data_IF_552190784168
#
_entry.id   IF_552190784168
#
_cell.length_a   1.000
_cell.length_b   1.000
_cell.length_c   1.000
_cell.angle_alpha   90.00
_cell.angle_beta   90.00
_cell.angle_gamma   90.00
#
_symmetry.space_group_name_H-M   'P 1'
#
loop_
_entity.id
_entity.type
_entity.pdbx_description
1 polymer ?
#
# COMPACT_ATOMS: atom_id res chain seq x y z
N UNK A 1 1.65 -12.29 -4.70
CA UNK A 1 0.91 -11.70 -6.16
C UNK A 1 -0.20 -12.57 -6.05
N UNK A 2 -0.33 -13.87 -6.58
CA UNK A 2 -1.38 -14.89 -6.30
C UNK A 2 -2.32 -14.79 -5.46
N UNK A 3 -1.83 -15.07 -4.08
CA UNK A 3 -2.66 -15.37 -2.91
C UNK A 3 -2.95 -13.69 -2.67
N UNK A 4 -2.80 -12.28 -3.24
CA UNK A 4 -3.34 -11.53 -2.74
C UNK A 4 -4.47 -10.91 -4.09
N UNK A 5 -4.16 -11.73 -5.41
CA UNK A 5 -5.14 -11.48 -6.47
C UNK A 5 -6.32 -11.84 -5.85
N UNK A 6 -6.98 -12.86 -4.51
CA UNK A 6 -8.57 -12.75 -4.44
C UNK A 6 -9.27 -11.80 -4.09
N UNK A 7 -8.48 -10.55 -3.78
CA UNK A 7 -8.64 -9.18 -3.51
C UNK A 7 -9.96 -8.58 -4.75
N UNK A 8 -9.53 -8.48 -6.10
CA UNK A 8 -10.30 -8.37 -7.14
C UNK A 8 -11.30 -8.75 -7.30
N UNK A 9 -11.68 -10.01 -7.34
CA UNK A 9 -12.98 -10.20 -7.62
C UNK A 9 -13.74 -10.42 -6.26
N UNK A 10 -13.38 -9.82 -4.72
CA UNK A 10 -13.88 -9.15 -4.05
C UNK A 10 -14.74 -8.10 -4.20
N UNK A 11 -13.28 -6.80 -4.20
CA UNK A 11 -13.95 -5.46 -4.38
C UNK A 11 -14.26 -5.29 -5.62
N UNK A 12 -14.61 -5.69 -7.14
CA UNK A 12 -14.96 -5.98 -8.35
C UNK A 12 -16.61 -6.49 -7.43
N UNK A 13 -17.06 -7.00 -6.82
CA UNK A 13 -18.36 -7.49 -6.66
C UNK A 13 -18.83 -6.55 -5.70
N UNK A 14 -18.32 -6.15 -4.60
CA UNK A 14 -18.85 -4.83 -3.51
C UNK A 14 -19.17 -3.82 -4.62
N UNK A 15 -18.47 -3.49 -5.92
CA UNK A 15 -18.35 -2.03 -6.76
C UNK A 15 -19.63 -2.57 -7.05
N UNK A 16 -19.85 -4.00 -8.05
CA UNK A 16 -21.36 -4.24 -8.73
C UNK A 16 -22.22 -4.08 -7.65
N UNK A 17 -22.20 -4.70 -6.73
CA UNK A 17 -23.77 -4.71 -5.62
C UNK A 17 -23.60 -2.93 -5.56
N UNK A 18 -22.72 -1.73 -5.46
CA UNK A 18 -23.05 -0.85 -5.18
C UNK A 18 -23.45 0.02 -6.39
N UNK A 19 -23.84 -0.32 -7.19
CA UNK A 19 -24.34 -0.21 -8.96
C UNK A 19 -23.06 0.58 -9.60
N UNK A 20 -21.93 0.49 -9.26
CA UNK A 20 -20.70 0.54 -10.21
C UNK A 20 -20.27 0.16 -11.30
N UNK A 21 -20.01 0.43 -12.60
CA UNK A 21 -19.97 -0.44 -13.75
C UNK A 21 -18.62 -0.59 -13.92
N UNK A 22 -17.79 -0.39 -12.86
CA UNK A 22 -15.91 0.39 -12.96
C UNK A 22 -15.53 -1.65 -12.62
N UNK A 23 -14.40 -1.80 -13.29
CA UNK A 23 -13.62 -3.31 -13.05
C UNK A 23 -12.75 -2.95 -12.58
N UNK A 24 -12.02 -3.30 -11.38
CA UNK A 24 -10.62 -3.45 -11.64
C UNK A 24 -9.99 -4.42 -11.79
N UNK A 25 -8.99 -4.60 -12.79
CA UNK A 25 -8.00 -5.73 -13.38
C UNK A 25 -6.76 -5.92 -12.90
N UNK A 26 -6.33 -4.79 -12.44
CA UNK A 26 -5.00 -4.54 -11.86
C UNK A 26 -4.72 -4.28 -10.20
N UNK A 27 -3.28 -4.98 -10.17
CA UNK A 27 -3.57 -5.28 -8.14
C UNK A 27 -1.87 -5.41 -8.05
N UNK A 28 -1.21 -4.50 -7.07
CA UNK A 28 -0.38 -4.79 -6.45
C UNK A 28 -0.28 -5.17 -4.91
N UNK A 29 0.10 -6.70 -5.06
CA UNK A 29 -0.27 -6.91 -3.90
C UNK A 29 1.84 -6.91 -3.29
N UNK A 30 1.64 -6.64 -1.83
CA UNK A 30 2.78 -6.16 -1.22
C UNK A 30 2.51 -7.31 -0.01
N UNK A 31 3.82 -7.84 0.38
CA UNK A 31 4.43 -8.19 1.48
C UNK A 31 5.64 -7.49 2.62
N UNK A 32 4.63 -7.61 3.63
CA UNK A 32 5.90 -7.13 4.79
C UNK A 32 6.40 -8.25 5.51
N UNK A 33 7.31 -8.15 5.72
CA UNK A 33 7.83 -9.28 6.36
C UNK A 33 9.59 -9.49 6.44
N UNK A 34 10.17 -10.30 6.76
CA UNK A 34 11.10 -10.54 7.06
C UNK A 34 12.22 -9.40 5.57
N UNK A 35 11.72 -9.84 4.76
CA UNK A 35 11.94 -8.80 3.73
C UNK A 35 11.17 -7.49 3.13
N UNK A 36 10.95 -6.93 1.91
CA UNK A 36 9.53 -6.45 1.37
C UNK A 36 9.63 -6.36 0.08
N UNK A 37 8.57 -7.99 -0.38
CA UNK A 37 8.12 -8.32 -1.62
C UNK A 37 6.95 -7.63 -2.28
N UNK A 38 6.61 -7.87 -3.59
CA UNK A 38 5.72 -7.39 -4.27
C UNK A 38 5.33 -8.54 -5.58
N UNK A 39 3.91 -8.68 -5.49
CA UNK A 39 4.15 -9.32 -7.13
C UNK A 39 2.77 -8.55 -7.63
N UNK A 40 2.77 -8.30 -8.63
CA UNK A 40 2.09 -6.97 -9.66
C UNK A 40 1.46 -8.12 -10.51
N UNK A 41 -0.11 -7.84 -10.27
CA UNK A 41 -1.44 -8.47 -11.58
C UNK A 41 -1.80 -7.18 -12.39
N UNK A 42 -1.74 -7.82 -13.82
CA UNK A 42 -1.97 -6.31 -14.54
C UNK A 42 -2.74 -7.39 -15.29
N UNK A 43 -3.72 -7.20 -15.71
CA UNK A 43 -4.98 -7.57 -16.46
C UNK A 43 -5.62 -8.89 -16.26
N UNK A 44 -5.43 -8.91 -14.70
CA UNK A 44 -5.59 -10.33 -14.30
C UNK A 44 -4.80 -11.53 -14.20
N UNK A 45 -3.57 -11.25 -14.70
CA UNK A 45 -2.46 -11.79 -14.87
C UNK A 45 -1.60 -11.49 -14.11
N UNK A 46 -0.52 -12.43 -13.52
CA UNK A 46 0.37 -12.28 -12.41
C UNK A 46 1.64 -11.91 -13.52
N UNK A 47 2.24 -10.48 -13.45
CA UNK A 47 3.65 -10.13 -14.36
C UNK A 47 5.00 -10.79 -13.76
N UNK A 48 5.14 -11.58 -14.36
CA UNK A 48 6.43 -12.48 -14.31
C UNK A 48 7.76 -12.00 -14.93
N UNK A 49 7.95 -11.02 -15.55
CA UNK A 49 8.93 -10.27 -16.53
C UNK A 49 9.40 -11.22 -17.48
N UNK A 50 10.37 -10.60 -18.30
CA UNK A 50 11.22 -11.55 -19.41
C UNK A 50 12.26 -12.10 -18.74
N UNK A 51 12.76 -11.77 -17.19
CA UNK A 51 13.77 -12.63 -16.21
C UNK A 51 12.98 -13.06 -15.01
N UNK A 52 11.82 -13.39 -14.70
CA UNK A 52 11.15 -13.40 -13.72
C UNK A 52 11.71 -12.96 -12.49
N UNK A 53 11.92 -11.37 -13.19
CA UNK A 53 12.24 -10.20 -11.78
C UNK A 53 10.87 -9.14 -11.57
N UNK A 54 9.73 -9.66 -12.34
CA UNK A 54 8.48 -9.19 -12.29
C UNK A 54 7.84 -8.53 -10.70
N UNK A 55 7.90 -7.29 -10.10
CA UNK A 55 7.59 -7.46 -8.56
C UNK A 55 9.05 -7.15 -7.80
N UNK A 56 9.58 -6.76 -8.25
CA UNK A 56 11.15 -6.88 -7.52
C UNK A 56 11.47 -5.27 -6.50
N UNK A 57 10.19 -4.97 -5.99
CA UNK A 57 10.06 -3.74 -5.10
C UNK A 57 11.10 -3.63 -4.19
N UNK A 58 11.83 -4.64 -3.45
CA UNK A 58 12.73 -4.62 -2.75
C UNK A 58 14.01 -3.42 -2.84
N UNK A 59 14.29 -3.91 -4.18
CA UNK A 59 15.33 -2.90 -4.92
C UNK A 59 14.90 -1.79 -5.06
N UNK A 60 13.57 -1.50 -4.98
CA UNK A 60 13.29 0.29 -5.05
C UNK A 60 14.50 1.10 -4.31
N UNK A 61 15.18 2.61 -4.87
CA UNK A 61 16.19 3.66 -4.24
C UNK A 61 15.10 3.31 -2.73
N UNK A 62 15.60 3.62 -1.59
CA UNK A 62 15.50 4.28 -0.15
C UNK A 62 14.78 5.62 -0.31
N UNK A 63 13.89 6.09 0.21
CA UNK A 63 13.31 7.48 0.47
C UNK A 63 14.41 8.10 1.43
N UNK A 64 14.37 7.69 2.41
CA UNK A 64 15.29 8.18 3.08
C UNK A 64 17.07 7.90 3.27
N UNK A 65 17.32 6.81 2.60
CA UNK A 65 18.50 6.73 2.42
C UNK A 65 19.19 6.46 0.69
N UNK A 66 19.09 7.59 -0.04
CA UNK A 66 18.84 7.39 -1.27
C UNK A 66 20.12 5.92 -1.94
N UNK A 67 21.00 5.97 -1.33
CA UNK A 67 21.63 5.05 -1.48
C UNK A 67 21.98 3.17 -1.25
N UNK A 68 20.55 2.92 -0.20
CA UNK A 68 20.52 2.36 0.37
C UNK A 68 18.98 1.23 -0.49
N UNK A 69 18.44 0.18 -0.84
CA UNK A 69 17.51 -0.31 -0.76
C UNK A 69 15.95 -0.15 -0.42
N UNK A 70 15.32 0.08 -0.74
CA UNK A 70 13.73 -0.33 0.01
C UNK A 70 13.74 -1.02 1.31
N UNK A 71 13.87 -2.06 1.19
CA UNK A 71 14.16 -2.97 1.78
C UNK A 71 14.95 -2.89 3.25
N UNK A 72 15.82 -2.29 3.14
CA UNK A 72 16.57 -1.71 4.29
C UNK A 72 15.94 -0.28 5.55
N UNK A 73 15.13 -0.29 4.85
CA UNK A 73 13.75 0.86 5.66
C UNK A 73 12.49 -0.01 5.57
N UNK A 74 12.15 -1.24 5.30
CA UNK A 74 10.49 -1.74 4.83
C UNK A 74 10.85 -3.55 5.28
N UNK A 75 11.49 -3.97 6.18
CA UNK A 75 11.72 -4.89 7.19
C UNK A 75 11.43 -5.49 8.27
N UNK A 76 11.52 -6.54 8.81
CA UNK A 76 11.63 -6.75 10.08
C UNK A 76 12.71 -5.74 10.72
N UNK A 77 14.03 -5.59 10.41
CA UNK A 77 15.24 -5.60 10.58
C UNK A 77 15.17 -4.05 10.60
N UNK A 78 14.64 -2.77 10.21
CA UNK A 78 14.20 -1.84 9.89
C UNK A 78 13.64 -1.82 11.25
N UNK A 79 12.42 -2.42 11.33
CA UNK A 79 11.84 -1.84 12.35
C UNK A 79 12.51 -1.74 13.78
N UNK A 80 13.03 -3.02 14.03
CA UNK A 80 14.05 -3.16 15.16
C UNK A 80 15.08 -2.22 15.46
N UNK A 81 15.81 -1.89 14.17
CA UNK A 81 17.10 -0.97 13.84
C UNK A 81 16.08 0.74 14.28
N UNK A 82 14.91 1.29 13.96
CA UNK A 82 14.57 2.26 14.13
C UNK A 82 13.58 2.36 15.71
N UNK A 83 13.29 1.19 16.15
CA UNK A 83 13.17 1.13 17.91
C UNK A 83 14.92 1.27 18.86
N UNK A 84 15.63 0.69 18.05
CA UNK A 84 16.66 0.82 19.29
C UNK A 84 17.58 2.27 18.65
N UNK A 85 17.37 2.34 17.43
CA UNK A 85 18.13 4.30 17.64
C UNK A 85 17.34 5.21 18.18
N UNK A 86 15.83 4.89 18.22
CA UNK A 86 14.92 6.01 19.21
C UNK A 86 14.50 5.61 20.35
N UNK A 87 14.94 4.56 20.87
CA UNK A 87 14.38 4.41 22.40
C UNK A 87 15.91 3.92 23.24
N UNK A 88 17.36 4.03 22.53
CA UNK A 88 18.19 3.98 22.74
C UNK A 88 18.64 2.63 23.31
N UNK A 89 17.66 1.63 23.86
CA UNK A 89 17.58 0.37 24.05
C UNK A 89 18.23 -1.04 22.98
N UNK A 90 18.88 -2.07 23.34
CA UNK A 90 19.27 -3.07 22.21
C UNK A 90 17.78 -3.37 21.95
N UNK A 91 17.42 -3.79 20.75
CA UNK A 91 16.27 -4.78 20.20
C UNK A 91 16.86 -6.13 19.31
N UNK A 92 17.90 -6.06 19.66
CA UNK A 92 18.73 -7.49 19.35
C UNK A 92 17.70 -8.36 19.62
N UNK A 93 17.17 -9.11 20.52
CA UNK A 93 16.34 -10.31 21.38
C UNK A 93 14.82 -10.05 20.85
N UNK A 94 14.06 -8.77 20.18
CA UNK A 94 13.20 -8.04 20.37
C UNK A 94 12.62 -8.93 19.24
N UNK A 95 11.13 -9.67 18.64
CA UNK A 95 10.44 -10.15 17.93
C UNK A 95 9.96 -8.88 17.44
N UNK A 96 9.15 -9.03 16.02
CA UNK A 96 8.47 -8.08 15.55
C UNK A 96 7.21 -7.70 17.04
N UNK A 97 6.51 -8.85 17.10
CA UNK A 97 5.36 -8.79 18.14
C UNK A 97 5.49 -8.37 19.20
N UNK A 98 7.33 -8.56 19.48
CA UNK A 98 7.62 -8.04 21.04
C UNK A 98 7.25 -6.56 21.00
N UNK A 99 7.74 -5.75 19.49
CA UNK A 99 8.13 -4.48 19.13
C UNK A 99 6.35 -3.45 18.92
N UNK A 100 5.70 -4.46 18.80
CA UNK A 100 4.21 -4.61 18.36
C UNK A 100 3.25 -4.22 20.11
N UNK A 101 3.59 -5.11 20.71
CA UNK A 101 2.82 -5.18 21.89
C UNK A 101 3.63 -4.43 22.64
N UNK A 102 5.01 -3.72 22.90
CA UNK A 102 4.84 -2.46 23.21
C UNK A 102 4.74 -1.66 22.94
N UNK A 103 4.15 -1.14 21.60
CA UNK A 103 3.30 0.06 21.00
C UNK A 103 2.11 -0.27 21.69
N UNK A 104 1.46 -1.22 22.14
CA UNK A 104 0.02 -1.24 22.51
C UNK A 104 -0.09 -1.32 23.79
N UNK A 105 1.21 -0.84 24.53
CA UNK A 105 1.43 -0.84 26.17
C UNK A 105 1.19 -2.45 27.15
N UNK A 106 1.14 -3.49 25.94
CA UNK A 106 1.36 -4.92 26.82
C UNK A 106 2.71 -5.34 27.14
N UNK A 107 3.90 -4.72 26.34
CA UNK A 107 5.18 -4.99 26.76
C UNK A 107 5.61 -4.02 27.25
N UNK A 108 6.56 -3.80 28.47
CA UNK A 108 7.38 -2.83 29.25
C UNK A 108 8.31 -2.38 27.50
N UNK A 109 8.94 -1.23 27.78
CA UNK A 109 9.16 -0.42 26.69
C UNK A 109 9.22 0.82 26.25
N UNK A 110 9.62 1.27 25.27
CA UNK A 110 9.75 2.72 24.70
C UNK A 110 8.20 2.36 23.81
N UNK A 111 6.77 2.77 24.09
CA UNK A 111 5.59 3.05 23.09
C UNK A 111 5.84 3.65 22.23
N UNK A 112 6.35 4.94 22.05
CA UNK A 112 6.83 6.10 21.25
C UNK A 112 7.89 5.61 19.87
N UNK A 113 8.99 5.10 20.86
CA UNK A 113 10.18 4.37 19.54
C UNK A 113 9.07 3.12 18.43
N UNK A 114 8.41 2.84 19.58
CA UNK A 114 7.90 1.48 18.78
C UNK A 114 6.62 1.38 17.83
N UNK A 115 6.21 2.78 18.00
CA UNK A 115 5.07 3.44 17.15
C UNK A 115 5.66 3.61 15.66
N UNK A 116 6.76 4.85 16.74
CA UNK A 116 7.66 5.94 15.09
C UNK A 116 8.50 4.71 14.53
N UNK A 117 8.45 3.23 15.17
CA UNK A 117 9.34 2.46 14.01
C UNK A 117 8.37 1.81 12.76
N UNK A 118 6.96 1.62 13.68
CA UNK A 118 6.20 0.76 12.38
C UNK A 118 5.76 2.26 11.49
N UNK A 119 5.45 3.06 11.92
CA UNK A 119 5.42 4.14 10.96
C UNK A 119 6.48 4.73 9.87
N UNK A 120 7.41 4.54 10.53
CA UNK A 120 8.64 4.92 9.69
C UNK A 120 8.30 3.28 8.56
N UNK A 121 8.80 2.15 8.58
CA UNK A 121 7.98 1.25 8.06
C UNK A 121 6.91 1.85 6.79
N UNK A 122 5.73 2.29 7.24
CA UNK A 122 5.18 2.77 6.12
C UNK A 122 5.53 4.04 5.28
N UNK A 123 6.00 5.00 6.05
CA UNK A 123 6.78 5.68 5.15
C UNK A 123 7.23 5.20 4.01
N UNK A 124 8.03 4.16 4.94
CA UNK A 124 9.29 3.90 3.27
C UNK A 124 8.50 2.74 2.49
N UNK A 125 7.51 2.05 2.67
CA UNK A 125 6.42 1.33 1.94
C UNK A 125 5.91 1.75 1.52
N UNK A 126 4.93 3.25 1.39
CA UNK A 126 4.06 3.93 0.79
C UNK A 126 5.47 4.87 -0.43
N UNK A 127 5.92 5.19 -0.19
CA UNK A 127 7.14 5.82 -0.85
C UNK A 127 7.66 4.56 -2.23
N UNK A 128 7.89 3.70 -1.79
CA UNK A 128 8.42 2.94 -3.04
C UNK A 128 6.85 2.29 -3.95
N UNK A 129 5.62 1.97 -3.03
CA UNK A 129 4.42 1.50 -3.50
C UNK A 129 4.04 2.91 -4.44
N UNK A 130 4.05 4.09 -4.14
CA UNK A 130 3.67 4.79 -4.49
C UNK A 130 4.37 5.07 -6.69
N UNK A 131 5.84 4.57 -6.88
CA UNK A 131 6.22 4.71 -7.66
C UNK A 131 5.92 3.51 -9.00
N UNK A 132 5.40 2.25 -8.20
CA UNK A 132 4.56 0.88 -8.83
C UNK A 132 3.56 1.42 -9.44
N UNK A 133 2.40 2.02 -8.27
CA UNK A 133 1.14 2.51 -8.64
C UNK A 133 1.02 3.82 -9.58
N UNK A 134 1.95 4.50 -9.64
CA UNK A 134 1.86 5.31 -10.91
C UNK A 134 2.18 4.30 -12.59
N UNK A 135 2.85 3.66 -12.15
CA UNK A 135 2.82 2.76 -13.77
C UNK A 135 1.79 1.64 -13.46
N UNK A 136 1.50 1.10 -12.63
CA UNK A 136 0.29 -0.40 -12.88
C UNK A 136 -1.20 0.07 -12.85
N UNK A 137 -1.51 1.36 -12.29
CA UNK A 137 -2.69 1.75 -12.03
C UNK A 137 -3.98 0.66 -11.92
N UNK A 138 -3.69 0.56 -10.54
CA UNK A 138 -4.84 -0.95 -9.65
C UNK A 138 -4.90 -0.68 -8.36
N UNK A 139 -5.83 -1.54 -7.62
CA UNK A 139 -5.71 -2.03 -6.05
C UNK A 139 -4.18 -2.02 -5.25
N UNK A 140 -4.45 -1.93 -4.02
CA UNK A 140 -3.04 -2.14 -3.27
C UNK A 140 -3.52 -3.42 -2.36
N UNK A 141 -2.90 -4.09 -2.41
CA UNK A 141 -3.26 -5.20 -0.84
C UNK A 141 -1.99 -5.41 -0.41
N UNK A 142 -2.25 -4.94 1.15
CA UNK A 142 -1.33 -4.94 2.26
C UNK A 142 -0.87 -6.15 2.80
N UNK A 143 0.01 -7.62 2.59
CA UNK A 143 0.03 -8.56 3.55
C UNK A 143 1.49 -8.81 4.09
N UNK A 144 1.66 -9.75 4.88
CA UNK A 144 2.87 -10.27 5.28
C UNK A 144 2.79 -10.22 6.98
N UNK A 145 3.74 -11.03 7.36
CA UNK A 145 3.67 -10.95 8.95
C UNK A 145 3.83 -9.69 10.25
N UNK A 146 4.05 -8.56 9.25
CA UNK A 146 4.31 -7.22 9.82
C UNK A 146 2.56 -6.80 9.83
N UNK A 147 2.03 -7.43 8.64
CA UNK A 147 0.75 -6.37 8.40
C UNK A 147 -0.15 -6.38 9.81
N UNK A 148 0.15 -7.10 10.82
CA UNK A 148 -0.31 -7.06 12.17
C UNK A 148 -0.59 -6.00 12.76
N UNK A 149 0.72 -5.20 12.21
CA UNK A 149 0.71 -3.76 12.95
C UNK A 149 0.13 -3.12 12.08
N UNK A 150 -0.51 -3.61 11.17
CA UNK A 150 -1.27 -2.25 9.99
C UNK A 150 -1.94 -1.20 10.94
N UNK A 151 -2.14 -1.10 12.06
CA UNK A 151 -3.02 -0.20 12.89
C UNK A 151 -1.71 1.00 12.87
N UNK A 152 -0.79 1.06 13.04
CA UNK A 152 0.63 2.19 12.56
C UNK A 152 0.86 2.08 11.32
N UNK A 153 1.34 1.08 10.53
CA UNK A 153 1.89 1.39 9.59
C UNK A 153 0.73 2.39 8.29
N UNK A 154 -0.57 1.52 8.48
CA UNK A 154 -1.02 1.66 7.02
C UNK A 154 -1.79 3.27 7.32
N UNK A 155 -1.82 4.53 8.21
CA UNK A 155 -2.25 5.41 8.28
C UNK A 155 -0.81 6.71 7.69
N UNK A 156 0.89 5.91 8.28
CA UNK A 156 1.88 6.63 7.81
C UNK A 156 2.06 6.67 6.28
N UNK A 157 1.26 4.96 5.86
CA UNK A 157 1.76 4.88 4.14
C UNK A 157 0.41 5.39 3.58
N UNK A 158 -0.68 5.56 3.76
CA UNK A 158 -1.62 5.96 2.99
C UNK A 158 -1.15 7.85 3.07
N UNK A 159 -0.65 8.29 4.05
CA UNK A 159 -0.04 9.85 4.02
C UNK A 159 1.28 9.88 3.20
N UNK A 160 2.01 8.97 2.85
CA UNK A 160 2.92 9.45 2.38
C UNK A 160 2.39 8.98 0.67
N UNK A 161 1.15 8.15 0.52
CA UNK A 161 0.63 7.90 -1.03
C UNK A 161 -0.06 9.58 -1.27
N UNK A 162 -0.47 10.41 -0.55
CA UNK A 162 -1.76 11.52 -0.51
C UNK A 162 -0.65 12.55 -0.93
N UNK A 163 0.68 12.38 -0.33
CA UNK A 163 1.95 13.89 -0.50
C UNK A 163 1.52 14.27 -1.70
N UNK A 164 2.53 15.29 -1.38
CA UNK A 164 2.49 16.23 -2.63
C UNK A 164 3.89 15.98 -3.22
N UNK A 165 4.31 16.27 -3.77
CA UNK A 165 6.06 16.71 -4.81
C UNK A 165 5.80 18.06 -5.56
N UNK A 166 6.24 18.73 -5.26
CA UNK A 166 7.03 20.10 -5.93
C UNK A 166 8.21 20.00 -7.05
N UNK A 167 7.83 20.81 -7.70
CA UNK A 167 8.40 21.47 -9.11
C UNK A 167 9.81 22.31 -8.48
N UNK A 168 10.41 22.58 -9.52
CA UNK A 168 11.61 23.81 -9.35
C UNK A 168 10.74 25.55 -9.62
N UNK A 169 9.64 25.60 -9.93
CA UNK A 169 8.55 26.31 -10.11
C UNK A 169 7.66 26.66 -9.12
N UNK A 170 7.66 25.95 -8.04
CA UNK A 170 7.29 25.59 -6.84
C UNK A 170 5.31 25.35 -6.60
N UNK A 171 5.14 24.48 -8.18
CA UNK A 171 3.88 24.13 -8.10
C UNK A 171 3.93 22.78 -7.39
N UNK A 172 2.99 22.28 -7.47
CA UNK A 172 2.21 21.06 -6.15
C UNK A 172 1.81 20.17 -7.12
N UNK A 173 1.98 19.06 -7.45
CA UNK A 173 1.07 17.94 -7.72
C UNK A 173 1.31 16.68 -6.43
N UNK A 174 0.25 15.56 -6.77
CA UNK A 174 0.06 14.28 -5.93
C UNK A 174 0.92 13.66 -6.50
N UNK A 175 1.75 13.08 -5.57
CA UNK A 175 2.67 11.59 -5.98
C UNK A 175 2.03 10.99 -6.43
N UNK A 176 0.72 10.41 -6.28
CA UNK A 176 0.12 9.31 -7.16
C UNK A 176 -0.97 10.32 -8.16
N UNK A 177 -1.26 9.52 -9.07
CA UNK A 177 -2.23 10.36 -10.34
C UNK A 177 -3.56 10.13 -9.93
N UNK A 178 -4.07 9.02 -8.39
CA UNK A 178 -5.36 8.68 -8.47
C UNK A 178 -5.76 9.11 -6.87
N UNK A 179 -7.01 9.51 -6.34
CA UNK A 179 -7.32 9.72 -5.44
C UNK A 179 -7.28 8.07 -4.54
N UNK A 180 -6.49 8.26 -3.25
CA UNK A 180 -6.12 6.67 -2.46
C UNK A 180 -7.05 6.86 -1.41
N UNK A 181 -8.02 5.86 -1.43
CA UNK A 181 -8.54 5.50 0.20
C UNK A 181 -7.87 4.09 0.95
N UNK A 182 -8.42 4.49 2.19
CA UNK A 182 -8.25 3.47 2.87
C UNK A 182 -8.99 2.51 2.99
N UNK A 183 -9.14 1.11 2.66
CA UNK A 183 -9.91 0.03 2.84
C UNK A 183 -10.52 -0.57 4.03
N UNK A 184 -9.33 -0.03 5.23
CA UNK A 184 -9.44 -0.83 6.84
C UNK A 184 -10.78 0.90 7.39
N UNK A 185 -10.81 1.55 6.54
CA UNK A 185 -11.66 2.84 7.44
C UNK A 185 -13.22 2.93 6.61
N UNK A 186 -13.92 2.24 7.01
CA UNK A 186 -15.56 1.94 6.64
C UNK A 186 -16.18 3.11 6.62
N UNK A 187 -15.83 4.50 6.16
CA UNK A 187 -15.97 5.72 5.65
C UNK A 187 -15.19 5.86 4.46
N UNK A 188 -13.75 5.93 4.43
CA UNK A 188 -13.63 5.81 3.37
C UNK A 188 -13.77 4.86 2.48
N UNK A 189 -14.06 3.51 2.85
CA UNK A 189 -13.98 2.22 1.77
C UNK A 189 -16.02 3.01 0.93
N UNK A 190 -16.83 3.02 2.05
CA UNK A 190 -18.08 3.55 1.48
C UNK A 190 -17.74 4.75 0.85
N UNK A 191 -16.87 5.61 0.52
CA UNK A 191 -16.73 6.51 -0.41
C UNK A 191 -16.06 6.41 -1.45
N UNK A 192 -15.28 4.94 -1.28
CA UNK A 192 -15.03 4.66 -2.41
C UNK A 192 -15.87 3.92 -3.33
N UNK A 193 -16.67 2.91 -2.62
CA UNK A 193 -17.93 2.52 -3.48
C UNK A 193 -18.63 2.78 -4.09
N UNK A 194 -19.12 4.47 -3.43
CA UNK A 194 -20.25 4.87 -3.51
C UNK A 194 -20.32 6.12 -5.21
N UNK A 195 -19.34 5.41 -5.92
CA UNK A 195 -19.21 6.13 -7.13
C UNK A 195 -19.90 6.18 -8.27
N UNK A 196 -20.68 7.44 -8.27
CA UNK A 196 -21.52 7.58 -9.93
C UNK A 196 -21.30 7.68 -10.62
N UNK A 197 -21.20 6.40 -11.61
CA UNK A 197 -21.14 6.37 -13.06
C UNK A 197 -21.16 7.34 -13.56
N UNK A 198 -20.75 8.50 -14.72
CA UNK A 198 -21.39 9.52 -15.84
C UNK A 198 -21.84 8.68 -17.10
N UNK A 199 -22.89 9.28 -17.59
CA UNK A 199 -22.84 8.79 -19.06
C UNK A 199 -22.51 9.98 -19.79
N UNK A 200 -21.86 9.59 -20.99
CA UNK A 200 -21.44 10.24 -22.19
C UNK A 200 -21.94 10.07 -23.77
N UNK A 201 -22.42 11.15 -24.31
CA UNK A 201 -22.69 10.59 -25.30
C UNK A 201 -21.39 10.28 -26.22
N UNK A 202 -21.10 9.53 -27.01
CA UNK A 202 -20.28 9.31 -27.95
C UNK A 202 -20.17 10.70 -29.47
N UNK A 203 -18.97 11.45 -29.50
CA UNK A 203 -19.61 12.88 -30.24
C UNK A 203 -19.31 12.05 -31.63
N UNK A 204 -20.77 12.99 -32.49
CA UNK A 204 -21.11 11.91 -33.46
C UNK A 204 -21.85 10.76 -33.70
N UNK A 205 -22.61 10.40 -32.06
CA UNK A 205 -23.65 9.33 -32.09
C UNK A 205 -24.54 9.71 -31.47
N UNK A 206 -25.77 8.55 -31.82
CA UNK A 206 -26.62 8.80 -30.84
C UNK A 206 -26.33 7.83 -29.30
N UNK A 207 -25.11 6.99 -29.38
CA UNK A 207 -24.56 5.89 -28.41
C UNK A 207 -24.03 6.87 -27.33
N UNK A 208 -24.75 6.51 -26.11
CA UNK A 208 -24.31 6.64 -24.35
C UNK A 208 -22.80 5.60 -24.03
N UNK A 209 -21.79 5.76 -23.44
CA UNK A 209 -20.70 5.38 -22.89
C UNK A 209 -20.72 5.39 -21.58
N UNK A 210 -20.41 4.59 -20.39
CA UNK A 210 -19.84 4.92 -19.11
C UNK A 210 -18.50 5.66 -18.96
N UNK A 211 -18.64 6.40 -18.24
CA UNK A 211 -17.25 7.43 -18.05
C UNK A 211 -17.27 7.50 -16.32
N UNK A 212 -15.92 6.96 -15.90
CA UNK A 212 -15.55 7.08 -14.77
C UNK A 212 -14.74 8.44 -14.22
N UNK A 213 -15.63 9.60 -13.76
CA UNK A 213 -14.42 11.08 -13.68
C UNK A 213 -13.61 10.28 -12.69
N UNK A 214 -13.39 9.88 -11.48
CA UNK A 214 -12.85 9.95 -10.65
C UNK A 214 -11.71 8.98 -11.13
N UNK A 215 -10.16 9.12 -11.06
CA UNK A 215 -9.43 8.30 -10.32
C UNK A 215 -8.74 8.05 -9.26
N UNK A 216 -9.22 6.80 -8.92
CA UNK A 216 -8.89 6.43 -7.50
C UNK A 216 -8.16 4.68 -7.15
N UNK A 217 -7.49 4.47 -6.02
CA UNK A 217 -7.17 3.09 -6.13
C UNK A 217 -7.64 3.12 -4.82
N UNK A 218 -7.61 1.73 -4.15
CA UNK A 218 -7.95 0.88 -2.52
C UNK A 218 -6.81 0.21 -1.57
N UNK A 219 -5.93 1.04 -0.94
CA UNK A 219 -5.35 0.49 -0.02
C UNK A 219 -5.96 -0.65 1.14
N UNK A 220 -5.73 -1.79 0.87
CA UNK A 220 -6.60 -2.99 1.73
C UNK A 220 -5.49 -3.67 2.43
N UNK A 221 -5.52 -4.86 3.65
CA UNK A 221 -4.90 -5.69 4.25
C UNK A 221 -5.71 -6.80 4.25
N UNK A 222 -4.60 -7.75 3.85
CA UNK A 222 -4.79 -9.32 3.54
C UNK A 222 -5.51 -9.51 4.82
N UNK A 223 -6.77 -10.02 4.63
CA UNK A 223 -7.17 -11.00 5.88
C UNK A 223 -6.90 -12.53 6.06
N UNK A 224 -5.63 -12.97 4.88
CA UNK A 224 -5.34 -14.29 5.08
C UNK A 224 -3.88 -13.60 5.55
N UNK A 225 -3.14 -14.41 6.84
CA UNK A 225 -2.05 -14.09 7.30
C UNK A 225 -0.81 -15.39 6.25
N UNK A 226 0.20 -14.63 6.25
CA UNK A 226 1.25 -15.30 4.91
C UNK A 226 1.89 -15.98 5.93
N UNK A 227 1.05 -17.21 6.31
CA UNK A 227 1.73 -18.29 6.83
C UNK A 227 0.96 -19.55 5.93
N UNK A 228 0.94 -19.93 4.75
CA UNK A 228 1.25 -21.50 4.14
C UNK A 228 2.25 -22.02 3.50
#
# INVERSE_FOLDING_TARGET
GEALSGALPMINRELSLAGCSREYKNLIGITLGTGFGAGVVINKVLLTGDNGCGGDIWLMRNKKYPDMLAEESVSIRAVRRVYSDLSGQSSASLSPKDIHDIAEGIKEGDSHAAIASFNELGIMAGAAIASVLNVVDGLVVIGGGVAGASKYILPALITELRAQLTTFSGNKFPCVSMQVYNGEDESERARFLSLSDSQVVIPGTHLTTTYHQLKQTLVLCSKEGASR
#
